data_IF_177858166665
#
_entry.id   IF_177858166665
#
_cell.length_a   1.000
_cell.length_b   1.000
_cell.length_c   1.000
_cell.angle_alpha   90.00
_cell.angle_beta   90.00
_cell.angle_gamma   90.00
#
_symmetry.space_group_name_H-M   'P 1'
#
loop_
_entity.id
_entity.type
_entity.pdbx_description
1 polymer ?
#
# COMPACT_ATOMS: atom_id res chain seq x y z
N UNK A 1 4.42 -18.87 7.84
CA UNK A 1 5.24 -18.24 8.72
C UNK A 1 4.86 -16.88 7.95
N UNK A 2 5.15 -15.86 8.70
CA UNK A 2 4.34 -14.04 8.03
C UNK A 2 5.76 -13.72 7.61
N UNK A 3 5.55 -13.18 6.65
CA UNK A 3 6.94 -12.22 6.34
C UNK A 3 8.07 -11.72 7.26
N UNK A 4 6.74 -10.93 8.32
CA UNK A 4 7.66 -10.07 9.43
C UNK A 4 8.33 -11.08 9.77
N UNK A 5 7.35 -11.94 10.64
CA UNK A 5 8.36 -13.32 11.22
C UNK A 5 9.54 -13.93 10.73
N UNK A 6 9.60 -13.65 9.34
CA UNK A 6 10.92 -14.29 8.85
C UNK A 6 11.94 -13.66 8.75
N UNK A 7 11.14 -12.37 8.53
CA UNK A 7 12.48 -11.24 8.97
C UNK A 7 13.23 -10.91 10.20
N UNK A 8 12.33 -10.73 11.62
CA UNK A 8 12.82 -10.58 12.59
C UNK A 8 13.66 -12.08 12.87
N UNK A 9 13.76 -13.06 12.50
CA UNK A 9 14.32 -14.55 12.79
C UNK A 9 15.91 -14.34 11.80
N UNK A 10 15.69 -13.62 10.73
CA UNK A 10 16.69 -13.60 9.84
C UNK A 10 17.70 -12.41 10.46
N UNK A 11 17.37 -11.33 10.62
CA UNK A 11 17.91 -10.07 11.04
C UNK A 11 18.16 -10.68 12.68
N UNK A 12 17.66 -12.00 14.01
CA UNK A 12 18.53 -12.36 14.66
C UNK A 12 19.46 -12.75 14.27
N UNK A 13 19.78 -13.15 13.22
CA UNK A 13 20.97 -14.29 13.36
C UNK A 13 22.33 -13.28 12.22
N UNK A 14 21.70 -12.25 12.77
CA UNK A 14 22.69 -10.80 11.84
C UNK A 14 22.74 -9.36 12.46
N UNK A 15 22.84 -9.42 13.82
CA UNK A 15 23.30 -8.16 14.62
C UNK A 15 24.16 -7.12 14.20
N UNK A 16 24.77 -7.12 13.14
CA UNK A 16 25.46 -6.17 12.09
C UNK A 16 24.17 -5.09 11.03
N UNK A 17 23.14 -6.03 11.26
CA UNK A 17 21.87 -5.72 10.49
C UNK A 17 22.22 -5.81 9.30
N UNK A 18 20.94 -6.09 7.84
CA UNK A 18 20.88 -6.06 6.77
C UNK A 18 20.30 -5.64 6.21
N UNK A 19 20.40 -5.15 4.91
CA UNK A 19 19.80 -4.09 4.01
C UNK A 19 18.24 -4.65 3.22
N UNK A 20 17.31 -4.12 3.00
CA UNK A 20 16.07 -4.72 2.53
C UNK A 20 16.42 -5.39 1.04
N UNK A 21 17.55 -5.37 0.26
CA UNK A 21 18.04 -6.15 -0.73
C UNK A 21 18.96 -7.70 0.00
N UNK A 22 19.58 -7.80 0.85
CA UNK A 22 20.25 -8.82 1.27
C UNK A 22 18.83 -9.77 1.97
N UNK A 23 17.94 -9.01 3.24
CA UNK A 23 16.95 -9.71 3.27
C UNK A 23 16.15 -10.43 2.39
N UNK A 24 15.39 -9.39 1.09
CA UNK A 24 15.26 -9.70 0.22
C UNK A 24 15.46 -10.92 -0.73
N UNK A 25 16.89 -11.44 -0.83
CA UNK A 25 17.68 -12.03 -1.56
C UNK A 25 17.86 -13.40 -0.49
N UNK A 26 17.38 -13.17 0.95
CA UNK A 26 18.05 -14.47 1.68
C UNK A 26 16.86 -15.23 1.89
N UNK A 27 15.49 -14.42 1.52
CA UNK A 27 14.00 -15.05 2.08
C UNK A 27 13.36 -15.21 0.66
N UNK A 28 13.95 -15.18 -0.48
CA UNK A 28 13.51 -15.29 -1.89
C UNK A 28 12.33 -14.53 -1.77
N UNK A 29 12.27 -13.67 -1.68
CA UNK A 29 11.14 -12.58 -1.68
C UNK A 29 11.73 -10.96 -2.49
N UNK A 30 10.35 -10.58 -3.01
CA UNK A 30 10.65 -9.33 -3.91
C UNK A 30 11.26 -8.32 -3.25
N UNK A 31 12.07 -7.57 -3.53
CA UNK A 31 12.81 -6.50 -2.58
C UNK A 31 11.81 -5.42 -1.68
N UNK A 32 10.78 -4.80 -2.46
CA UNK A 32 9.57 -3.99 -2.10
C UNK A 32 8.83 -4.51 -1.28
N UNK A 33 8.49 -5.54 -1.17
CA UNK A 33 7.67 -6.58 -0.10
C UNK A 33 8.09 -6.38 1.62
N UNK A 34 10.17 -6.61 1.37
CA UNK A 34 10.84 -6.42 2.50
C UNK A 34 10.46 -4.87 2.96
N UNK A 35 11.09 -3.83 1.75
CA UNK A 35 10.85 -2.80 2.14
C UNK A 35 9.74 -2.17 2.80
N UNK A 36 8.52 -2.34 2.67
CA UNK A 36 7.52 -2.27 2.96
C UNK A 36 7.40 -2.91 4.45
N UNK A 37 7.52 -4.40 4.78
CA UNK A 37 7.89 -5.15 5.87
C UNK A 37 8.54 -4.38 7.10
N UNK A 38 10.10 -4.11 6.62
CA UNK A 38 10.89 -3.63 6.88
C UNK A 38 10.60 -1.99 7.98
N UNK A 39 9.80 -1.31 6.93
CA UNK A 39 9.12 -0.12 7.62
C UNK A 39 8.09 -0.04 8.62
N UNK A 40 7.16 -1.09 8.40
CA UNK A 40 6.15 -1.75 9.23
C UNK A 40 6.99 -1.55 10.06
N UNK A 41 8.11 -3.01 10.37
CA UNK A 41 8.71 -3.40 11.42
C UNK A 41 9.22 -2.36 12.42
N UNK A 42 9.92 -1.21 11.64
CA UNK A 42 10.40 0.02 12.50
C UNK A 42 9.14 0.85 13.24
N UNK A 43 8.24 1.00 12.20
CA UNK A 43 7.36 2.08 13.07
C UNK A 43 6.46 1.00 14.38
N UNK A 44 6.86 0.22 14.35
CA UNK A 44 6.04 -0.74 15.26
C UNK A 44 6.94 -0.75 16.67
N UNK A 45 8.63 0.03 16.39
CA UNK A 45 9.47 -0.66 17.03
C UNK A 45 10.41 -2.00 17.45
N UNK A 46 9.82 -2.59 16.65
CA UNK A 46 10.44 -4.29 16.34
C UNK A 46 11.64 -3.88 15.79
N UNK A 47 12.56 -3.23 14.98
CA UNK A 47 13.56 -3.24 14.41
C UNK A 47 13.77 -1.69 14.33
N UNK A 48 14.97 -1.59 14.13
CA UNK A 48 15.71 -0.05 13.99
C UNK A 48 15.87 -0.11 13.08
N UNK A 49 15.36 0.63 11.88
CA UNK A 49 16.18 1.38 10.44
C UNK A 49 17.00 2.85 10.31
N UNK A 50 18.55 2.24 9.87
CA UNK A 50 19.09 3.20 9.89
C UNK A 50 18.65 4.01 8.30
N UNK A 51 18.32 4.88 8.71
CA UNK A 51 18.09 5.32 7.40
C UNK A 51 19.41 6.41 6.64
N UNK A 52 20.21 6.34 7.64
CA UNK A 52 21.45 7.22 7.33
C UNK A 52 22.95 6.70 6.80
N UNK A 53 22.17 5.51 7.02
CA UNK A 53 23.59 4.22 6.11
C UNK A 53 23.26 4.19 4.39
N UNK A 54 24.20 3.78 3.95
CA UNK A 54 23.76 3.76 2.42
C UNK A 54 24.86 2.34 2.33
N UNK A 55 23.78 1.47 1.35
CA UNK A 55 22.41 1.22 1.76
C UNK A 55 21.66 1.01 3.29
N UNK A 56 20.54 0.88 2.95
CA UNK A 56 19.62 1.57 4.83
C UNK A 56 19.66 0.05 5.31
N UNK A 57 20.14 -0.16 6.29
CA UNK A 57 20.51 -1.04 7.20
C UNK A 57 18.97 -1.40 8.07
N UNK A 58 18.59 -2.47 8.48
CA UNK A 58 17.72 -2.87 9.46
C UNK A 58 18.30 -4.18 10.45
N UNK A 59 17.80 -3.85 12.08
CA UNK A 59 18.56 -4.27 13.11
C UNK A 59 17.49 -4.50 13.99
N UNK A 60 18.13 -5.49 15.04
CA UNK A 60 16.97 -5.78 15.75
C UNK A 60 17.42 -4.64 16.94
N UNK A 61 16.30 -4.39 18.04
CA UNK A 61 16.81 -3.05 18.88
C UNK A 61 17.57 -3.48 19.57
N UNK A 62 18.90 -2.89 20.51
CA UNK A 62 19.72 -3.54 21.29
C UNK A 62 19.25 -3.68 22.35
N UNK A 63 19.34 -4.91 23.34
CA UNK A 63 18.49 -4.61 24.72
C UNK A 63 19.42 -4.22 26.03
N UNK A 64 20.45 -3.53 25.46
CA UNK A 64 21.36 -2.86 26.55
C UNK A 64 20.85 -1.57 26.86
N UNK A 65 19.85 -0.60 26.16
CA UNK A 65 19.41 0.33 26.37
C UNK A 65 18.44 0.93 27.14
N UNK A 66 17.77 -0.31 27.93
CA UNK A 66 16.07 0.08 28.37
C UNK A 66 16.45 -0.03 30.20
N UNK A 67 17.42 0.24 30.43
CA UNK A 67 17.44 0.44 31.83
C UNK A 67 17.98 1.91 32.51
N UNK A 68 18.39 2.89 31.68
CA UNK A 68 18.53 3.87 32.50
C UNK A 68 17.87 5.54 31.74
N UNK A 69 16.80 5.39 32.10
CA UNK A 69 15.97 6.45 30.64
C UNK A 69 14.48 6.66 31.33
N UNK A 70 13.98 7.82 32.05
CA UNK A 70 12.70 8.37 32.43
C UNK A 70 11.70 7.15 31.87
N UNK A 71 10.57 6.84 32.15
CA UNK A 71 9.57 6.25 31.35
C UNK A 71 9.15 7.19 30.40
N UNK A 72 8.90 6.10 29.15
CA UNK A 72 8.65 6.75 28.39
C UNK A 72 7.28 7.36 27.99
N UNK A 73 7.44 8.89 28.35
CA UNK A 73 6.27 9.94 27.97
C UNK A 73 5.32 9.32 26.78
N UNK A 74 4.63 8.47 26.53
CA UNK A 74 3.95 8.34 24.95
C UNK A 74 4.19 9.60 24.61
N UNK A 75 4.87 8.95 22.96
CA UNK A 75 4.59 10.44 21.99
C UNK A 75 2.82 10.72 21.58
N UNK A 76 2.95 12.15 22.63
CA UNK A 76 1.76 12.52 21.79
C UNK A 76 1.87 12.53 20.82
N UNK A 77 0.80 11.83 19.75
CA UNK A 77 0.48 11.36 18.28
C UNK A 77 0.69 12.66 17.71
N UNK A 78 1.35 13.78 17.56
CA UNK A 78 1.42 14.77 16.68
C UNK A 78 0.50 14.78 15.50
N UNK A 79 -0.90 14.81 15.44
CA UNK A 79 -1.72 14.85 14.16
C UNK A 79 -0.33 15.23 13.28
N UNK A 80 -0.11 14.15 12.09
CA UNK A 80 0.45 14.20 10.47
C UNK A 80 -0.43 16.04 10.27
N UNK A 81 0.13 16.80 9.35
CA UNK A 81 -0.47 17.55 9.28
C UNK A 81 -2.10 17.04 8.12
N UNK A 82 -3.11 17.76 8.85
CA UNK A 82 -4.16 17.21 8.13
C UNK A 82 -3.75 17.26 6.18
N UNK A 83 -3.14 17.09 5.32
CA UNK A 83 -2.95 16.39 4.47
C UNK A 83 -3.30 14.79 4.38
N UNK A 84 -5.18 14.40 3.57
CA UNK A 84 -5.11 13.13 3.70
C UNK A 84 -4.55 12.45 2.52
N UNK A 85 -3.31 11.96 3.14
CA UNK A 85 -2.66 10.78 2.61
C UNK A 85 -3.03 9.56 1.71
N UNK A 86 -4.38 10.55 0.91
CA UNK A 86 -4.93 9.52 -0.25
C UNK A 86 -4.82 9.53 -1.28
N UNK A 87 -3.21 9.62 -1.87
CA UNK A 87 -2.70 9.70 -3.24
C UNK A 87 -2.52 8.04 -3.59
N UNK A 88 -2.07 8.33 -4.58
CA UNK A 88 -2.18 7.14 -5.33
C UNK A 88 -0.91 6.12 -4.72
N UNK A 89 0.22 6.12 -4.88
CA UNK A 89 1.16 5.50 -3.74
C UNK A 89 0.91 5.22 -2.26
N UNK A 90 0.55 5.76 -1.45
CA UNK A 90 -0.09 6.01 -0.31
C UNK A 90 -1.15 4.97 -0.61
N UNK A 91 -2.43 4.80 -1.20
CA UNK A 91 -3.49 3.91 -1.55
C UNK A 91 -3.06 2.61 -1.64
N UNK A 92 -2.06 2.29 -2.73
CA UNK A 92 -0.69 1.21 -3.09
C UNK A 92 -0.57 0.32 -2.11
N UNK A 93 0.19 1.59 -1.26
CA UNK A 93 0.92 0.65 0.01
C UNK A 93 0.42 0.03 0.98
N UNK A 94 -0.80 0.29 1.43
CA UNK A 94 -2.12 0.27 2.18
C UNK A 94 -2.65 -0.81 1.84
N UNK A 95 -3.70 -0.72 0.63
CA UNK A 95 -3.40 -2.06 -0.17
C UNK A 95 -2.75 -3.39 -0.21
N UNK A 96 -1.50 -2.99 -0.19
CA UNK A 96 -0.43 -4.03 -0.34
C UNK A 96 0.16 -4.36 0.57
N UNK A 97 -0.34 -3.91 2.02
CA UNK A 97 0.03 -4.75 3.17
C UNK A 97 -0.94 -5.18 3.82
N UNK A 98 -2.54 -4.91 3.57
CA UNK A 98 -3.54 -5.82 3.93
C UNK A 98 -3.40 -7.03 3.35
N UNK A 99 -3.27 -6.71 1.93
CA UNK A 99 -3.09 -8.10 1.31
C UNK A 99 -2.39 -9.25 1.69
N UNK A 100 -0.61 -8.96 2.41
CA UNK A 100 0.05 -9.54 2.31
C UNK A 100 -0.26 -10.07 4.09
N UNK A 101 -1.38 -9.62 4.87
CA UNK A 101 -1.84 -9.55 6.23
C UNK A 101 -2.88 -10.80 5.63
N UNK A 102 -3.73 -10.43 4.76
CA UNK A 102 -4.58 -11.66 4.27
C UNK A 102 -4.30 -12.91 3.96
N UNK A 103 -2.72 -13.43 3.78
CA UNK A 103 -2.22 -14.39 3.17
C UNK A 103 -1.79 -14.29 1.86
N UNK A 104 -2.09 -13.13 0.92
CA UNK A 104 -1.63 -12.99 -0.36
C UNK A 104 -0.60 -12.84 -0.50
N UNK A 105 0.25 -13.71 -1.35
CA UNK A 105 1.65 -13.39 -1.46
C UNK A 105 1.77 -12.58 -2.94
N UNK A 106 2.05 -11.20 -3.00
CA UNK A 106 2.51 -10.19 -3.50
C UNK A 106 3.71 -10.68 -4.79
N UNK A 107 3.64 -10.94 -6.09
CA UNK A 107 3.90 -10.78 -6.72
C UNK A 107 4.92 -9.94 -7.61
N UNK A 108 3.58 -8.78 -7.82
CA UNK A 108 4.37 -7.86 -8.35
C UNK A 108 3.45 -6.81 -7.80
N UNK A 109 4.28 -5.39 -7.65
CA UNK A 109 3.38 -4.16 -7.18
C UNK A 109 4.36 -3.14 -7.66
N UNK A 110 3.34 -2.51 -8.97
CA UNK A 110 4.31 -1.33 -9.94
C UNK A 110 4.78 -0.17 -8.88
N UNK A 111 6.35 0.24 -9.48
CA UNK A 111 6.37 1.41 -9.19
C UNK A 111 5.58 2.91 -9.74
N UNK A 112 4.82 3.81 -9.15
CA UNK A 112 4.16 4.81 -9.07
C UNK A 112 4.89 5.92 -9.50
N UNK A 113 6.05 5.96 -9.17
CA UNK A 113 7.07 7.33 -9.02
C UNK A 113 7.65 7.33 -10.35
N UNK A 114 7.96 5.80 -10.88
CA UNK A 114 7.99 5.65 -12.60
C UNK A 114 7.48 5.57 -13.27
N UNK A 115 6.09 5.33 -13.25
CA UNK A 115 5.04 5.68 -14.32
C UNK A 115 5.17 4.68 -14.92
N UNK A 116 5.59 3.43 -14.09
CA UNK A 116 5.30 1.84 -14.92
C UNK A 116 4.19 1.39 -14.64
N UNK A 117 4.27 0.90 -16.74
CA UNK A 117 3.24 0.35 -17.21
C UNK A 117 2.72 -1.25 -16.59
N UNK A 118 1.39 -1.17 -16.40
CA UNK A 118 1.00 -2.46 -16.26
C UNK A 118 -0.14 -2.54 -15.19
N UNK A 119 -0.68 -3.58 -14.25
CA UNK A 119 -1.36 -3.78 -13.27
C UNK A 119 -0.63 -3.20 -12.10
N UNK A 120 -1.16 -2.33 -11.42
CA UNK A 120 -0.60 -1.91 -10.27
C UNK A 120 -0.07 -3.10 -8.78
N UNK A 121 -0.86 -3.57 -8.73
CA UNK A 121 -0.81 -5.47 -7.35
C UNK A 121 -1.08 -6.41 -8.63
N UNK A 122 -0.29 -7.13 -8.34
CA UNK A 122 -0.59 -8.81 -8.39
C UNK A 122 0.05 -9.80 -7.19
N UNK A 123 -0.98 -10.12 -6.83
CA UNK A 123 -1.04 -11.14 -5.34
C UNK A 123 -1.37 -12.59 -5.99
N UNK A 124 -0.95 -13.32 -5.42
CA UNK A 124 -1.34 -14.73 -5.57
C UNK A 124 -1.48 -15.58 -4.10
N UNK A 125 -2.70 -15.88 -4.30
CA UNK A 125 -3.00 -17.57 -3.37
C UNK A 125 -3.61 -18.27 -3.38
N UNK A 126 -3.51 -19.47 -3.06
CA UNK A 126 -3.96 -20.88 -3.54
C UNK A 126 -3.75 -21.32 -4.69
N UNK A 127 -2.76 -20.45 -5.56
CA UNK A 127 -2.76 -20.84 -6.87
C UNK A 127 -3.63 -19.75 -8.11
N UNK A 128 -4.62 -18.91 -7.21
CA UNK A 128 -5.31 -17.85 -8.12
C UNK A 128 -4.54 -16.71 -8.23
N UNK A 129 -4.33 -15.67 -9.26
CA UNK A 129 -3.71 -14.51 -9.33
C UNK A 129 -5.48 -14.00 -8.47
N UNK A 130 -4.58 -12.51 -8.45
CA UNK A 130 -5.23 -11.31 -8.17
C UNK A 130 -4.76 -10.04 -8.80
N UNK A 131 -5.43 -9.54 -9.47
CA UNK A 131 -4.54 -8.48 -10.36
C UNK A 131 -5.75 -6.84 -9.90
N UNK A 132 -5.00 -5.96 -9.09
CA UNK A 132 -5.60 -4.40 -8.50
C UNK A 132 -5.17 -3.88 -9.59
N UNK A 133 -6.40 -2.81 -10.00
CA UNK A 133 -5.82 -1.36 -10.58
C UNK A 133 -5.58 -0.34 -9.13
N UNK A 134 -5.11 0.38 -8.96
CA UNK A 134 -5.23 1.43 -7.39
C UNK A 134 -5.31 2.78 -8.28
N UNK A 135 -5.96 3.57 -7.20
CA UNK A 135 -6.26 4.95 -8.17
C UNK A 135 -6.26 5.36 -6.33
N UNK A 136 -5.67 7.08 -6.38
CA UNK A 136 -5.60 8.04 -5.50
C UNK A 136 -7.17 8.78 -5.47
N UNK A 137 -7.15 9.85 -4.46
CA UNK A 137 -7.90 10.43 -4.44
C UNK A 137 -7.03 12.06 -4.72
N UNK A 138 -7.77 12.95 -6.30
CA UNK A 138 -6.94 14.22 -6.34
C UNK A 138 -6.89 15.19 -5.09
N UNK A 139 -6.18 15.73 -5.11
CA UNK A 139 -5.89 16.69 -4.18
C UNK A 139 -6.13 17.96 -4.49
N UNK A 140 -6.11 18.96 -3.94
CA UNK A 140 -6.87 20.62 -4.15
C UNK A 140 -5.43 21.40 -5.06
N UNK A 141 -4.05 21.07 -4.08
CA UNK A 141 -2.32 21.08 -4.42
C UNK A 141 -2.02 20.22 -5.73
N UNK A 142 -0.90 20.66 -6.01
CA UNK A 142 -0.13 20.16 -7.56
C UNK A 142 0.79 19.92 -6.70
N UNK A 143 1.01 18.24 -7.00
CA UNK A 143 2.47 17.38 -6.58
C UNK A 143 3.78 18.14 -6.59
N UNK A 144 3.87 18.92 -7.47
CA UNK A 144 4.93 19.65 -8.04
C UNK A 144 5.19 20.75 -7.08
N UNK A 145 6.06 20.61 -6.15
CA UNK A 145 6.62 21.74 -5.01
C UNK A 145 6.94 23.36 -5.69
N UNK A 146 7.38 23.39 -6.78
CA UNK A 146 7.13 24.87 -7.42
C UNK A 146 6.15 25.18 -7.70
N UNK A 147 4.67 24.40 -7.29
CA UNK A 147 3.41 24.97 -7.84
C UNK A 147 2.35 24.82 -6.49
N UNK A 148 3.05 24.03 -5.86
CA UNK A 148 2.64 23.57 -4.36
C UNK A 148 1.41 24.79 -3.52
N UNK A 149 1.91 25.72 -3.76
CA UNK A 149 1.45 27.31 -3.34
C UNK A 149 -0.06 27.24 -4.22
N UNK A 150 -0.12 26.86 -5.43
CA UNK A 150 -1.17 27.06 -6.23
C UNK A 150 -2.57 26.07 -6.06
N UNK A 151 -3.36 26.56 -6.45
CA UNK A 151 -4.78 25.53 -5.91
C UNK A 151 -5.32 25.08 -7.20
N UNK A 152 -5.67 23.96 -8.21
CA UNK A 152 -5.91 23.44 -8.74
C UNK A 152 -6.99 23.79 -9.48
N UNK A 153 -7.34 24.44 -10.65
CA UNK A 153 -8.27 25.09 -10.95
C UNK A 153 -9.92 24.14 -11.04
N UNK A 154 -9.74 22.94 -11.31
CA UNK A 154 -10.72 21.92 -10.99
C UNK A 154 -10.92 21.20 -9.62
N UNK A 155 -12.22 21.08 -9.55
CA UNK A 155 -12.60 20.56 -7.82
C UNK A 155 -12.08 19.61 -8.40
N UNK A 156 -11.24 18.90 -6.91
CA UNK A 156 -11.20 17.29 -6.61
C UNK A 156 -12.48 16.50 -6.56
N UNK A 157 -13.33 16.50 -6.69
CA UNK A 157 -15.10 15.82 -6.71
C UNK A 157 -15.01 15.62 -8.45
N UNK A 158 -14.78 16.66 -9.36
CA UNK A 158 -14.69 16.57 -11.26
C UNK A 158 -13.33 15.63 -11.73
N UNK A 159 -12.10 15.67 -10.60
CA UNK A 159 -11.17 14.99 -11.17
C UNK A 159 -11.26 13.14 -10.75
N UNK A 160 -11.71 13.38 -9.27
CA UNK A 160 -11.96 11.91 -9.24
C UNK A 160 -13.25 11.02 -9.72
N UNK A 161 -14.14 11.94 -10.71
CA UNK A 161 -15.25 10.94 -11.64
C UNK A 161 -14.23 10.98 -12.85
N UNK A 162 -13.75 11.70 -13.23
CA UNK A 162 -12.56 10.78 -14.50
C UNK A 162 -11.48 10.15 -14.17
N UNK A 163 -11.18 10.27 -13.05
CA UNK A 163 -10.39 9.07 -12.39
C UNK A 163 -10.74 7.34 -12.18
N UNK A 164 -12.23 7.87 -11.50
CA UNK A 164 -12.67 6.83 -11.64
C UNK A 164 -13.26 6.05 -12.68
N UNK A 165 -13.39 6.70 -14.26
CA UNK A 165 -14.13 6.12 -15.51
C UNK A 165 -13.30 5.49 -15.78
N UNK A 166 -11.64 6.17 -15.97
CA UNK A 166 -10.46 5.42 -16.55
C UNK A 166 -9.88 4.20 -15.58
N UNK A 167 -10.39 4.55 -14.35
CA UNK A 167 -10.07 2.97 -13.68
C UNK A 167 -10.91 1.65 -13.57
N UNK A 168 -12.20 2.67 -14.14
CA UNK A 168 -12.88 1.40 -14.56
C UNK A 168 -12.81 1.01 -16.10
N UNK A 169 -12.62 1.56 -16.79
CA UNK A 169 -12.33 0.84 -17.99
C UNK A 169 -10.69 0.14 -17.83
N UNK A 170 -9.76 0.43 -17.24
CA UNK A 170 -8.85 -0.79 -16.67
C UNK A 170 -9.50 -1.99 -16.05
N UNK A 171 -10.26 -1.68 -15.18
CA UNK A 171 -10.28 -3.03 -14.83
C UNK A 171 -11.26 -3.87 -15.51
N UNK A 172 -12.21 -3.08 -16.48
CA UNK A 172 -12.69 -4.09 -17.38
C UNK A 172 -11.43 -4.63 -18.37
N UNK A 173 -10.70 -4.11 -18.60
CA UNK A 173 -9.70 -4.25 -19.54
C UNK A 173 -9.19 -5.71 -18.37
N UNK A 174 -8.86 -5.73 -17.59
CA UNK A 174 -7.81 -6.36 -16.85
C UNK A 174 -9.15 -7.88 -17.09
N UNK A 175 -10.33 -7.78 -16.22
CA UNK A 175 -11.30 -8.84 -16.64
C UNK A 175 -10.87 -9.57 -18.06
N UNK A 176 -11.04 -8.23 -18.93
CA UNK A 176 -10.96 -9.49 -20.46
C UNK A 176 -9.54 -10.37 -20.46
N UNK A 177 -8.60 -9.47 -20.33
CA UNK A 177 -6.87 -9.96 -20.07
C UNK A 177 -7.76 -11.14 -19.11
N UNK A 178 -7.77 -11.46 -18.15
CA UNK A 178 -7.25 -12.59 -16.66
C UNK A 178 -8.63 -12.90 -16.42
N UNK A 179 -9.85 -13.48 -17.43
CA UNK A 179 -11.12 -14.09 -17.13
C UNK A 179 -11.07 -14.61 -16.29
N UNK A 180 -10.22 -15.57 -15.81
CA UNK A 180 -10.15 -16.83 -14.82
C UNK A 180 -9.21 -16.29 -13.19
N UNK A 181 -8.75 -15.09 -13.57
CA UNK A 181 -8.13 -14.25 -12.45
C UNK A 181 -9.20 -13.68 -11.55
N UNK A 182 -8.90 -13.26 -10.23
CA UNK A 182 -9.44 -12.32 -9.58
C UNK A 182 -9.34 -11.14 -9.93
N UNK A 183 -10.10 -10.23 -10.24
CA UNK A 183 -9.62 -8.34 -10.46
C UNK A 183 -10.51 -7.27 -9.54
N UNK A 184 -9.47 -6.76 -9.02
CA UNK A 184 -10.12 -5.61 -8.27
C UNK A 184 -9.45 -3.96 -8.34
N UNK A 185 -10.51 -3.11 -7.94
CA UNK A 185 -10.30 -2.15 -8.13
C UNK A 185 -10.24 -1.10 -6.28
N UNK A 186 -9.14 -0.56 -6.59
CA UNK A 186 -8.63 -0.12 -4.95
C UNK A 186 -8.83 1.58 -5.10
N UNK A 187 -9.19 2.11 -3.94
CA UNK A 187 -9.98 3.44 -3.97
C UNK A 187 -9.63 3.80 -2.23
N UNK A 188 -9.20 4.96 -2.16
CA UNK A 188 -9.53 5.80 -1.20
C UNK A 188 -10.89 6.05 -0.79
N UNK A 189 -11.25 5.57 0.59
CA UNK A 189 -12.87 5.67 0.99
C UNK A 189 -13.38 6.92 0.98
N UNK A 190 -14.04 7.29 0.14
CA UNK A 190 -14.25 9.24 -0.31
C UNK A 190 -15.64 8.91 -0.94
N UNK A 191 -16.37 9.84 -0.32
CA UNK A 191 -17.74 10.02 -0.27
C UNK A 191 -18.41 10.19 -1.82
N UNK A 192 -17.23 10.47 -2.76
CA UNK A 192 -17.55 11.00 -3.96
C UNK A 192 -17.22 9.68 -4.67
N UNK A 193 -16.48 8.24 -4.41
CA UNK A 193 -15.78 7.08 -4.79
C UNK A 193 -17.34 6.17 -4.34
N UNK A 194 -17.27 6.51 -3.09
CA UNK A 194 -18.79 5.27 -2.66
C UNK A 194 -19.81 5.49 -3.75
N UNK A 195 -20.65 6.81 -4.14
CA UNK A 195 -21.73 7.20 -4.77
C UNK A 195 -21.38 6.80 -6.00
N UNK A 196 -20.12 6.81 -6.54
CA UNK A 196 -19.61 6.53 -7.74
C UNK A 196 -19.53 4.63 -7.99
N UNK A 197 -19.34 4.25 -7.15
CA UNK A 197 -19.43 2.68 -6.85
C UNK A 197 -21.21 2.54 -6.80
N UNK A 198 -21.75 2.74 -6.28
CA UNK A 198 -23.50 2.31 -5.92
C UNK A 198 -24.21 2.37 -7.30
N UNK A 199 -24.10 3.67 -7.84
CA UNK A 199 -24.39 3.86 -9.58
C UNK A 199 -24.28 2.73 -10.45
N UNK A 200 -23.30 1.69 -10.15
CA UNK A 200 -22.61 0.55 -11.10
C UNK A 200 -22.37 -0.91 -10.24
N UNK A 201 -23.44 -0.81 -9.42
CA UNK A 201 -23.01 -1.92 -8.07
C UNK A 201 -23.09 -3.74 -8.79
N UNK A 202 -24.49 -3.39 -9.50
CA UNK A 202 -25.23 -4.70 -10.09
C UNK A 202 -24.30 -5.04 -11.60
N UNK A 203 -23.22 -3.79 -12.27
CA UNK A 203 -23.03 -4.23 -13.23
C UNK A 203 -21.29 -4.90 -12.47
N UNK A 204 -20.81 -4.23 -11.30
CA UNK A 204 -19.68 -4.61 -10.42
C UNK A 204 -19.55 -5.82 -10.23
N UNK A 205 -20.52 -6.54 -9.79
CA UNK A 205 -21.47 -8.25 -9.54
C UNK A 205 -21.37 -8.50 -10.67
N UNK A 206 -21.90 -8.35 -11.68
CA UNK A 206 -21.92 -8.92 -13.17
C UNK A 206 -20.98 -9.09 -13.78
N UNK A 207 -19.56 -8.14 -13.33
CA UNK A 207 -18.06 -8.74 -14.11
C UNK A 207 -17.21 -9.07 -13.21
N UNK A 208 -17.50 -9.93 -11.89
CA UNK A 208 -16.76 -10.22 -10.99
C UNK A 208 -15.70 -9.89 -10.37
N UNK A 209 -16.32 -8.03 -10.29
CA UNK A 209 -15.23 -6.65 -10.00
C UNK A 209 -15.18 -6.88 -8.49
N UNK A 210 -13.98 -7.06 -7.73
CA UNK A 210 -13.52 -6.76 -5.84
C UNK A 210 -13.41 -5.64 -6.00
N UNK A 211 -13.87 -4.58 -5.13
CA UNK A 211 -13.62 -3.30 -4.40
C UNK A 211 -12.84 -3.26 -3.07
N UNK A 212 -11.71 -2.46 -3.04
CA UNK A 212 -11.20 -2.28 -1.67
C UNK A 212 -11.31 -0.92 -1.46
N UNK A 213 -11.77 -0.63 -0.42
CA UNK A 213 -11.75 0.82 0.13
C UNK A 213 -10.82 1.08 1.51
N UNK A 214 -10.05 1.97 1.13
CA UNK A 214 -9.15 2.46 2.00
C UNK A 214 -9.29 3.62 2.63
N UNK A 215 -9.79 3.31 4.24
CA UNK A 215 -9.90 4.46 5.03
C UNK A 215 -8.64 5.17 5.21
N UNK A 216 -9.06 6.27 5.95
CA UNK A 216 -7.72 7.68 6.75
C UNK A 216 -6.91 6.90 7.46
N UNK A 217 -7.17 6.09 8.34
CA UNK A 217 -6.41 4.94 9.53
C UNK A 217 -5.61 4.17 8.52
N UNK A 218 -6.35 4.05 7.39
CA UNK A 218 -5.49 3.04 6.35
C UNK A 218 -5.82 1.27 6.69
N UNK A 219 -7.00 1.72 7.40
CA UNK A 219 -7.62 0.04 7.05
C UNK A 219 -8.24 -0.16 5.50
N UNK A 220 -8.80 -1.29 5.42
CA UNK A 220 -8.91 -2.01 4.11
C UNK A 220 -10.09 -2.31 4.33
N UNK A 221 -11.31 -2.08 3.69
CA UNK A 221 -12.72 -2.43 3.78
C UNK A 221 -12.89 -3.59 2.25
N UNK A 222 -13.00 -4.99 2.16
CA UNK A 222 -13.27 -5.48 1.05
C UNK A 222 -14.92 -5.15 0.51
N UNK A 223 -15.12 -3.71 0.21
CA UNK A 223 -16.46 -3.53 0.12
C UNK A 223 -17.74 -4.42 -0.88
N UNK A 224 -16.32 -4.93 -2.08
CA UNK A 224 -17.16 -5.99 -2.63
C UNK A 224 -16.40 -7.09 -3.12
N UNK A 225 -16.52 -8.38 -2.75
CA UNK A 225 -15.75 -9.06 -2.85
C UNK A 225 -16.50 -10.54 -2.90
N UNK A 226 -16.30 -10.46 -4.71
CA UNK A 226 -16.95 -11.84 -5.45
C UNK A 226 -16.56 -13.28 -5.05
N UNK A 227 -17.12 -14.27 -4.05
CA UNK A 227 -16.78 -15.68 -4.12
C UNK A 227 -15.89 -16.35 -5.44
#
# INVERSE_FOLDING_TARGET
MKLADRVLALLADHPGGLSDAEVAGALHVVHQQVNQCCRALAANGRIVRDDAAKPIRNRLPDDRRVLDGPAPSTPAVTPAPAGTDRDEASTQSRVAAWLAAEGWNLRRIADTASREHGTDIVAERDGMLLHVEVKGYPSTSYADLRRAHETKPTHPATQARQWFAGAVVKVLQLRKEHGEDRVALALPDARTYRALLRSIDTTLVAMRLSVFLVDDDGSVEAWWNPA
#
